data_IF_192956433293
#
_entry.id   IF_192956433293
#
_cell.length_a   1.000
_cell.length_b   1.000
_cell.length_c   1.000
_cell.angle_alpha   90.00
_cell.angle_beta   90.00
_cell.angle_gamma   90.00
#
_symmetry.space_group_name_H-M   'P 1'
#
loop_
_entity.id
_entity.type
_entity.pdbx_description
1 polymer ?
#
# COMPACT_ATOMS: atom_id res chain seq x y z
N UNK A 1 -32.38 -10.56 -17.14
CA UNK A 1 -31.90 -11.52 -15.91
C UNK A 1 -30.48 -11.74 -17.08
N UNK A 2 -29.76 -10.97 -17.19
CA UNK A 2 -28.45 -10.39 -17.88
C UNK A 2 -27.46 -11.12 -16.73
N UNK A 3 -26.50 -12.49 -17.27
CA UNK A 3 -25.43 -13.10 -17.12
C UNK A 3 -24.38 -11.78 -17.13
N UNK A 4 -23.71 -11.28 -16.34
CA UNK A 4 -22.68 -10.20 -15.91
C UNK A 4 -21.73 -11.61 -16.40
N UNK A 5 -21.20 -12.37 -17.16
CA UNK A 5 -19.54 -13.21 -16.61
C UNK A 5 -18.97 -11.73 -16.29
N UNK A 6 -18.60 -12.43 -14.66
CA UNK A 6 -17.41 -12.21 -14.31
C UNK A 6 -15.95 -12.87 -15.13
N UNK A 7 -15.51 -11.73 -15.45
CA UNK A 7 -14.31 -11.90 -16.28
C UNK A 7 -13.00 -11.92 -15.30
N UNK A 8 -12.36 -13.33 -15.01
CA UNK A 8 -11.60 -13.67 -14.13
C UNK A 8 -10.45 -12.23 -14.63
N UNK A 9 -9.75 -11.31 -13.99
CA UNK A 9 -9.05 -10.32 -14.08
C UNK A 9 -7.51 -10.94 -14.08
N UNK A 10 -7.06 -11.17 -15.40
CA UNK A 10 -5.63 -11.95 -15.70
C UNK A 10 -4.91 -10.79 -15.67
N UNK A 11 -4.11 -11.61 -14.90
CA UNK A 11 -2.55 -10.63 -14.29
C UNK A 11 -2.01 -10.49 -15.96
N UNK A 12 -1.76 -9.16 -16.26
CA UNK A 12 -1.36 -8.57 -17.08
C UNK A 12 0.58 -9.65 -17.26
N UNK A 13 0.68 -10.17 -18.15
CA UNK A 13 2.37 -10.72 -18.68
C UNK A 13 3.20 -9.39 -18.18
N UNK A 14 4.50 -9.80 -17.67
CA UNK A 14 5.99 -8.98 -17.95
C UNK A 14 5.40 -7.70 -19.03
N UNK A 15 5.66 -8.60 -20.18
CA UNK A 15 5.65 -7.76 -21.26
C UNK A 15 4.68 -6.58 -21.31
N UNK A 16 3.51 -6.95 -20.84
CA UNK A 16 2.37 -6.35 -21.04
C UNK A 16 2.11 -5.25 -19.78
N UNK A 17 2.81 -5.57 -18.76
CA UNK A 17 2.62 -4.61 -17.67
C UNK A 17 3.90 -3.45 -18.21
N UNK A 18 5.11 -3.62 -18.42
CA UNK A 18 5.82 -2.67 -19.38
C UNK A 18 5.38 -1.73 -19.92
N UNK A 19 4.08 -1.94 -20.91
CA UNK A 19 3.40 -1.43 -21.60
C UNK A 19 2.27 -0.20 -20.88
N UNK A 20 1.66 -1.35 -19.77
CA UNK A 20 0.24 -0.48 -19.28
C UNK A 20 0.68 0.24 -18.05
N UNK A 21 1.94 0.46 -17.60
CA UNK A 21 2.31 1.43 -16.43
C UNK A 21 3.53 2.11 -17.15
N UNK A 22 3.24 3.89 -17.24
CA UNK A 22 3.50 4.63 -18.18
C UNK A 22 4.51 5.18 -16.76
N UNK A 23 5.55 5.76 -17.25
CA UNK A 23 6.65 7.02 -16.50
C UNK A 23 6.09 8.37 -16.63
N UNK A 24 6.03 8.91 -15.40
CA UNK A 24 5.38 10.23 -15.52
C UNK A 24 7.19 11.29 -15.46
N UNK A 25 7.17 11.08 -16.85
CA UNK A 25 8.69 11.96 -17.43
C UNK A 25 7.87 12.89 -17.48
N UNK A 26 7.02 13.97 -17.19
CA UNK A 26 7.06 15.20 -16.84
C UNK A 26 7.70 16.02 -15.55
N UNK A 27 7.72 14.38 -14.54
CA UNK A 27 8.68 14.80 -13.20
C UNK A 27 10.36 14.59 -13.22
N UNK A 28 10.43 13.98 -14.54
CA UNK A 28 11.91 14.13 -14.18
C UNK A 28 12.80 15.19 -14.38
N UNK A 29 14.29 15.26 -13.43
CA UNK A 29 15.15 16.10 -13.48
C UNK A 29 14.32 17.47 -13.30
N UNK A 30 12.97 17.68 -12.30
CA UNK A 30 12.56 19.04 -12.13
C UNK A 30 13.63 19.68 -10.99
N UNK A 31 14.54 18.52 -10.17
CA UNK A 31 14.94 19.30 -9.44
C UNK A 31 16.30 20.15 -9.97
N UNK A 32 16.92 19.96 -10.86
CA UNK A 32 17.69 20.42 -11.96
C UNK A 32 17.18 21.68 -12.50
N UNK A 33 16.12 21.41 -13.43
CA UNK A 33 15.42 22.81 -13.70
C UNK A 33 15.23 23.45 -13.34
N UNK A 34 14.87 23.61 -11.82
CA UNK A 34 14.68 24.86 -11.16
C UNK A 34 15.57 25.23 -10.27
N UNK A 35 16.81 24.79 -10.45
CA UNK A 35 18.03 24.97 -9.27
C UNK A 35 18.49 26.11 -10.59
N UNK A 36 18.21 26.09 -11.86
CA UNK A 36 18.88 26.51 -13.03
C UNK A 36 18.26 27.80 -12.66
N UNK A 37 16.77 28.07 -12.56
CA UNK A 37 15.71 29.20 -12.11
C UNK A 37 16.12 30.04 -11.05
N UNK A 38 16.22 29.50 -10.15
CA UNK A 38 16.79 30.00 -8.09
C UNK A 38 17.63 31.03 -9.02
N UNK A 39 18.91 30.47 -9.43
CA UNK A 39 20.12 31.40 -9.79
C UNK A 39 19.89 32.72 -10.29
N UNK A 40 18.17 33.10 -10.99
CA UNK A 40 17.96 33.90 -11.82
C UNK A 40 16.65 35.07 -10.70
N UNK A 41 16.49 34.00 -9.51
CA UNK A 41 15.11 34.80 -8.99
C UNK A 41 15.50 34.24 -6.95
N UNK A 42 14.88 35.72 -6.42
CA UNK A 42 15.17 35.66 -4.76
C UNK A 42 13.97 35.49 -3.64
N UNK A 43 12.53 35.39 -4.06
CA UNK A 43 11.60 35.47 -3.40
C UNK A 43 10.77 34.42 -2.38
N UNK A 44 11.11 33.16 -3.22
CA UNK A 44 10.62 32.32 -2.38
C UNK A 44 11.26 30.66 -2.63
N UNK A 45 12.43 30.87 -2.57
CA UNK A 45 13.66 29.82 -2.63
C UNK A 45 13.39 28.25 -2.10
N UNK A 46 13.45 28.73 -0.56
CA UNK A 46 13.52 27.07 0.27
C UNK A 46 12.08 26.55 0.01
N UNK A 47 10.79 27.28 -0.39
CA UNK A 47 9.27 26.29 -0.39
C UNK A 47 9.88 25.70 -2.01
N UNK A 48 10.37 26.59 -3.11
CA UNK A 48 10.35 25.77 -4.00
C UNK A 48 11.59 25.15 -4.57
N UNK A 49 12.54 24.82 -3.72
CA UNK A 49 13.90 24.24 -3.97
C UNK A 49 12.99 22.67 -3.32
N UNK A 50 12.86 22.79 -1.84
CA UNK A 50 11.94 21.45 -0.92
C UNK A 50 10.47 21.08 -2.05
N UNK A 51 9.86 21.77 -2.73
CA UNK A 51 8.82 21.39 -3.54
C UNK A 51 9.43 20.22 -4.73
N UNK A 52 10.42 21.32 -5.21
CA UNK A 52 11.36 20.50 -6.84
C UNK A 52 11.89 19.03 -5.91
N UNK A 53 12.59 18.86 -4.87
CA UNK A 53 13.14 17.92 -4.73
C UNK A 53 11.81 16.83 -4.13
N UNK A 54 11.18 17.12 -3.30
CA UNK A 54 10.16 16.40 -3.15
C UNK A 54 9.58 16.06 -4.85
N UNK A 55 8.96 16.50 -5.73
CA UNK A 55 8.78 15.94 -6.70
C UNK A 55 9.98 14.89 -7.67
N UNK A 56 10.99 15.29 -7.75
CA UNK A 56 11.96 14.41 -7.54
C UNK A 56 11.96 13.00 -6.45
N UNK A 57 11.72 13.04 -5.77
CA UNK A 57 11.44 12.02 -4.60
C UNK A 57 9.95 11.18 -4.95
N UNK A 58 9.20 12.04 -5.57
CA UNK A 58 7.55 11.53 -5.94
C UNK A 58 8.10 10.27 -7.57
N UNK A 59 8.79 10.81 -8.37
CA UNK A 59 9.22 10.15 -9.58
C UNK A 59 10.00 8.99 -9.11
N UNK A 60 10.51 9.11 -8.37
CA UNK A 60 11.53 8.10 -7.99
C UNK A 60 11.10 7.11 -7.10
N UNK A 61 9.86 7.52 -5.81
CA UNK A 61 8.97 6.04 -5.88
C UNK A 61 8.10 5.72 -6.37
N UNK A 62 7.68 6.61 -7.48
CA UNK A 62 6.55 5.98 -8.80
C UNK A 62 7.54 5.12 -9.47
N UNK A 63 8.89 5.31 -9.96
CA UNK A 63 9.76 4.34 -10.43
C UNK A 63 9.81 3.38 -9.70
N UNK A 64 10.07 2.86 -8.46
CA UNK A 64 10.61 2.05 -7.62
C UNK A 64 9.51 1.00 -7.72
N UNK A 65 8.01 1.51 -7.17
CA UNK A 65 6.68 1.09 -7.19
C UNK A 65 6.00 -0.08 -8.46
N UNK A 66 6.51 0.90 -9.28
CA UNK A 66 5.78 0.72 -10.85
C UNK A 66 7.58 -0.82 -11.01
N UNK A 67 8.17 -0.88 -10.75
CA UNK A 67 9.36 -1.89 -10.87
C UNK A 67 9.13 -2.94 -10.22
N UNK A 68 8.61 -3.11 -9.25
CA UNK A 68 8.17 -3.91 -7.66
C UNK A 68 6.77 -4.77 -8.57
N UNK A 69 5.82 -3.96 -8.62
CA UNK A 69 4.46 -4.20 -9.28
C UNK A 69 4.79 -5.34 -10.67
N UNK A 70 5.70 -4.75 -11.45
CA UNK A 70 5.80 -5.05 -12.81
C UNK A 70 6.62 -6.42 -12.53
N UNK A 71 7.73 -6.66 -12.24
CA UNK A 71 8.31 -7.55 -11.42
C UNK A 71 7.54 -8.87 -10.92
N UNK A 72 6.85 -8.11 -9.99
CA UNK A 72 5.29 -9.20 -9.93
C UNK A 72 4.63 -9.92 -10.60
N UNK A 73 5.12 -9.91 -12.24
CA UNK A 73 3.97 -10.29 -13.07
C UNK A 73 5.06 -11.04 -13.72
N UNK A 74 6.21 -11.58 -13.19
CA UNK A 74 6.70 -12.74 -13.96
C UNK A 74 6.63 -14.09 -13.08
N UNK A 75 6.46 -14.60 -14.05
CA UNK A 75 5.70 -16.27 -14.00
C UNK A 75 7.46 -16.93 -13.11
N UNK A 76 8.32 -16.87 -13.37
CA UNK A 76 9.41 -17.96 -12.94
C UNK A 76 10.75 -16.50 -12.57
N UNK A 77 11.33 -16.98 -11.45
CA UNK A 77 12.53 -15.70 -10.83
C UNK A 77 14.02 -16.62 -11.24
N UNK A 78 14.92 -16.65 -11.70
CA UNK A 78 15.69 -17.57 -12.08
C UNK A 78 17.28 -18.05 -11.43
N UNK A 79 16.86 -17.95 -9.98
CA UNK A 79 18.00 -18.39 -9.24
C UNK A 79 18.29 -18.98 -7.68
N UNK A 80 16.89 -18.88 -7.50
CA UNK A 80 16.38 -18.68 -5.95
C UNK A 80 16.18 -20.60 -5.43
N UNK A 81 15.82 -21.48 -5.89
CA UNK A 81 15.18 -22.81 -5.10
C UNK A 81 15.46 -23.87 -6.59
N UNK A 82 16.55 -24.76 -6.17
CA UNK A 82 17.14 -26.09 -6.88
C UNK A 82 16.07 -26.81 -6.07
N UNK A 83 15.29 -26.73 -5.34
CA UNK A 83 14.01 -27.57 -4.97
C UNK A 83 12.42 -27.10 -4.96
N UNK A 84 12.46 -26.11 -5.96
CA UNK A 84 10.80 -25.97 -5.99
C UNK A 84 9.64 -26.96 -7.18
N UNK A 85 9.90 -28.07 -6.57
CA UNK A 85 8.94 -28.76 -7.32
C UNK A 85 7.65 -28.13 -7.26
N UNK A 86 6.68 -27.82 -6.39
CA UNK A 86 5.39 -27.18 -6.87
C UNK A 86 4.97 -25.75 -7.09
N UNK A 87 6.33 -25.20 -7.44
CA UNK A 87 6.17 -23.33 -7.82
C UNK A 87 6.14 -22.57 -6.56
N UNK A 88 6.56 -23.05 -5.24
CA UNK A 88 5.20 -22.26 -3.93
C UNK A 88 6.78 -21.14 -3.88
N UNK A 89 8.17 -21.06 -4.11
CA UNK A 89 8.60 -20.16 -3.70
C UNK A 89 9.41 -19.02 -4.85
N UNK A 90 8.64 -19.61 -6.02
CA UNK A 90 8.48 -18.71 -7.53
C UNK A 90 6.82 -17.87 -6.60
N UNK A 91 5.76 -18.25 -6.17
CA UNK A 91 4.88 -17.54 -5.80
C UNK A 91 5.11 -16.35 -4.46
N UNK A 92 6.42 -17.10 -3.58
CA UNK A 92 6.60 -16.51 -2.07
C UNK A 92 7.38 -15.27 -2.77
N UNK A 93 8.16 -15.47 -3.75
CA UNK A 93 8.80 -14.31 -4.20
C UNK A 93 7.98 -13.45 -4.97
N UNK A 94 6.69 -13.79 -5.66
CA UNK A 94 6.11 -12.89 -6.22
C UNK A 94 5.47 -12.22 -5.25
N UNK A 95 5.24 -12.67 -4.15
CA UNK A 95 4.48 -12.21 -2.75
C UNK A 95 5.09 -11.08 -2.16
N UNK A 96 6.31 -10.79 -2.20
CA UNK A 96 7.36 -10.22 -1.57
C UNK A 96 7.52 -8.73 -2.70
N UNK A 97 7.65 -9.14 -3.95
CA UNK A 97 7.40 -7.69 -4.76
C UNK A 97 5.89 -6.96 -4.83
N UNK A 98 4.64 -7.70 -4.79
CA UNK A 98 3.51 -7.16 -4.20
C UNK A 98 3.48 -6.58 -3.20
N UNK A 99 4.12 -6.89 -1.98
CA UNK A 99 4.07 -6.52 -1.02
C UNK A 99 5.13 -4.74 -0.76
N UNK A 100 6.20 -4.95 -1.72
CA UNK A 100 7.28 -3.98 -1.81
C UNK A 100 6.56 -2.92 -2.93
N UNK A 101 5.58 -3.57 -3.63
CA UNK A 101 4.80 -2.42 -4.61
C UNK A 101 3.94 -1.77 -3.35
N UNK A 102 3.38 -2.14 -2.46
CA UNK A 102 2.63 -1.50 -1.87
C UNK A 102 2.94 -0.62 -0.93
N UNK A 103 3.86 -0.96 -0.59
CA UNK A 103 4.45 -0.19 0.73
C UNK A 103 5.38 1.34 -0.14
N UNK A 104 5.71 1.16 -1.66
CA UNK A 104 6.32 2.29 -2.39
C UNK A 104 5.24 3.05 -3.05
N UNK A 105 3.62 2.77 -3.62
CA UNK A 105 2.77 3.23 -3.78
C UNK A 105 1.95 4.08 -2.59
N UNK A 106 2.42 3.06 -1.42
CA UNK A 106 1.77 4.41 0.33
C UNK A 106 2.40 5.53 -0.37
N UNK A 107 3.89 5.14 -0.24
CA UNK A 107 5.03 6.72 0.12
C UNK A 107 5.02 7.27 -1.00
N UNK A 108 4.26 7.12 -2.22
CA UNK A 108 3.86 8.03 -3.28
C UNK A 108 2.72 9.03 -2.62
N UNK A 109 2.18 8.57 -2.50
CA UNK A 109 0.98 9.63 -2.25
C UNK A 109 1.30 10.03 -0.80
N UNK A 110 2.10 9.53 0.40
CA UNK A 110 2.58 10.51 1.40
C UNK A 110 3.42 12.09 0.83
N UNK A 111 4.86 11.26 -0.38
CA UNK A 111 4.97 12.50 -0.90
C UNK A 111 4.69 13.36 -1.57
N UNK A 112 3.31 13.02 -2.64
CA UNK A 112 2.31 14.09 -3.15
C UNK A 112 1.91 14.98 -2.32
N UNK A 113 1.14 14.63 -1.04
CA UNK A 113 1.11 15.55 0.08
C UNK A 113 1.48 16.28 0.71
N UNK A 114 2.70 15.80 0.73
CA UNK A 114 4.11 16.89 1.02
C UNK A 114 4.45 17.94 0.00
N UNK A 115 4.81 17.57 -0.86
CA UNK A 115 4.76 18.75 -2.11
C UNK A 115 3.20 19.13 -1.99
N UNK A 116 2.10 19.11 -1.50
CA UNK A 116 0.78 19.82 -1.89
C UNK A 116 0.95 20.71 -0.66
N UNK A 117 1.76 20.41 0.64
CA UNK A 117 1.80 20.80 2.00
C UNK A 117 3.43 22.18 1.95
N UNK A 118 3.96 21.91 1.38
CA UNK A 118 5.17 22.57 1.01
C UNK A 118 4.84 23.54 0.61
N UNK A 119 4.14 23.41 -0.64
CA UNK A 119 4.14 24.21 -1.89
C UNK A 119 3.13 25.88 -1.69
N UNK A 120 1.99 24.89 -1.19
CA UNK A 120 1.07 26.03 -0.74
C UNK A 120 1.06 26.94 0.76
N UNK A 121 2.25 25.92 1.33
CA UNK A 121 2.95 26.84 2.29
C UNK A 121 1.68 26.67 3.58
N UNK A 122 1.25 25.58 4.09
CA UNK A 122 -0.05 25.01 5.22
C UNK A 122 0.62 25.13 5.85
N UNK A 123 1.83 23.94 6.25
CA UNK A 123 2.95 24.49 7.42
C UNK A 123 2.67 25.74 8.19
N UNK A 124 2.27 26.76 7.54
CA UNK A 124 2.74 28.15 8.27
C UNK A 124 1.74 28.34 9.71
N UNK A 125 0.93 27.41 9.79
CA UNK A 125 0.35 27.30 11.35
C UNK A 125 0.71 26.94 12.32
N UNK A 126 2.17 25.93 12.26
CA UNK A 126 3.21 25.94 12.76
C UNK A 126 4.54 26.30 13.01
N UNK A 127 4.39 26.64 11.27
CA UNK A 127 5.74 27.32 11.26
C UNK A 127 6.12 28.71 10.55
N UNK A 128 6.35 29.88 10.57
CA UNK A 128 6.07 31.03 9.79
C UNK A 128 7.05 30.86 8.41
N UNK A 129 8.06 30.38 8.56
CA UNK A 129 9.37 30.53 7.74
C UNK A 129 10.02 29.04 7.45
N UNK A 130 9.59 28.42 6.30
CA UNK A 130 10.56 27.35 6.22
C UNK A 130 12.09 27.59 6.13
N UNK A 131 12.63 26.85 6.75
CA UNK A 131 14.22 26.50 6.36
C UNK A 131 15.03 25.41 6.46
N UNK A 132 16.18 25.04 5.68
CA UNK A 132 16.12 23.85 5.01
C UNK A 132 16.58 23.01 6.23
N UNK A 133 16.83 23.47 7.54
CA UNK A 133 17.21 22.29 9.10
C UNK A 133 15.90 21.79 9.09
N UNK A 134 15.10 22.39 8.87
CA UNK A 134 13.28 22.03 9.82
C UNK A 134 12.69 21.12 9.19
N UNK A 135 12.93 21.03 7.87
CA UNK A 135 12.13 20.05 7.00
C UNK A 135 11.61 19.25 7.72
N UNK A 136 12.22 17.90 8.63
CA UNK A 136 11.69 17.23 9.29
C UNK A 136 10.37 17.28 9.99
N UNK A 137 10.61 18.48 10.83
CA UNK A 137 9.99 19.04 11.95
C UNK A 137 8.20 19.43 11.31
N UNK A 138 8.41 20.40 10.00
CA UNK A 138 7.32 20.73 8.78
C UNK A 138 6.59 19.50 8.75
N UNK A 139 7.67 18.57 8.13
CA UNK A 139 6.84 17.28 7.69
C UNK A 139 6.10 16.42 8.68
N UNK A 140 6.39 15.99 9.99
CA UNK A 140 6.12 15.39 10.84
C UNK A 140 4.53 15.92 11.28
N UNK A 141 3.95 17.26 11.09
CA UNK A 141 2.69 18.21 11.28
C UNK A 141 2.24 18.01 9.69
N UNK A 142 2.39 17.21 8.93
CA UNK A 142 1.82 17.61 7.49
C UNK A 142 0.72 15.89 7.89
N UNK A 143 -0.54 16.35 7.51
CA UNK A 143 -1.64 15.06 7.96
C UNK A 143 -2.45 15.17 7.04
N UNK A 144 -2.83 14.11 6.23
CA UNK A 144 -3.76 13.91 5.12
C UNK A 144 -4.79 15.19 5.14
N UNK A 145 -5.74 14.77 6.35
CA UNK A 145 -6.98 15.79 6.55
C UNK A 145 -6.96 17.25 6.33
N UNK A 146 -5.76 17.99 7.07
CA UNK A 146 -5.27 19.22 6.68
C UNK A 146 -4.93 19.31 5.53
N UNK A 147 -3.86 19.14 4.63
CA UNK A 147 -3.76 18.93 3.34
C UNK A 147 -5.31 18.82 2.57
N UNK A 148 -6.26 17.95 2.66
CA UNK A 148 -7.39 18.11 1.96
C UNK A 148 -8.11 19.18 2.26
N UNK A 149 -7.99 18.76 3.75
CA UNK A 149 -9.09 20.44 3.43
C UNK A 149 -8.79 21.64 3.76
N UNK A 150 -7.17 22.30 3.60
CA UNK A 150 -6.54 23.39 3.53
C UNK A 150 -6.12 23.73 2.15
N UNK A 151 -6.27 22.70 1.17
CA UNK A 151 -5.53 23.12 0.19
C UNK A 151 -6.35 24.73 -0.42
N UNK A 152 -5.62 25.76 -1.06
CA UNK A 152 -6.92 26.46 -1.56
C UNK A 152 -6.85 26.35 -3.05
N UNK A 153 -6.89 25.24 -3.72
CA UNK A 153 -6.59 25.01 -5.06
C UNK A 153 -7.66 24.41 -5.18
N UNK A 154 -8.67 24.22 -6.05
CA UNK A 154 -9.95 23.55 -6.21
C UNK A 154 -10.29 22.34 -6.53
N UNK A 155 -9.27 21.96 -7.87
CA UNK A 155 -8.91 21.07 -8.75
C UNK A 155 -8.20 20.39 -7.61
N UNK A 156 -6.54 20.55 -7.31
CA UNK A 156 -6.08 19.11 -6.39
C UNK A 156 -7.55 19.23 -4.92
N UNK A 157 -7.85 19.79 -4.67
CA UNK A 157 -9.12 19.88 -3.33
C UNK A 157 -9.64 18.30 -3.70
N UNK A 158 -10.66 18.28 -4.78
CA UNK A 158 -11.42 17.75 -5.92
C UNK A 158 -10.77 16.11 -6.29
N UNK A 159 -9.09 16.59 -6.90
CA UNK A 159 -8.52 15.86 -7.29
C UNK A 159 -8.14 14.59 -6.00
N UNK A 160 -7.80 15.21 -4.99
CA UNK A 160 -7.24 14.66 -3.53
C UNK A 160 -8.72 13.63 -2.49
N UNK A 161 -9.78 14.54 -2.64
CA UNK A 161 -11.14 14.28 -2.51
C UNK A 161 -10.98 12.47 -2.98
N UNK A 162 -11.22 12.80 -4.68
CA UNK A 162 -11.48 12.04 -5.79
C UNK A 162 -10.79 10.59 -5.19
N UNK A 163 -9.25 10.94 -5.21
CA UNK A 163 -8.52 9.93 -4.73
C UNK A 163 -8.40 8.96 -3.47
N UNK A 164 -9.20 10.07 -2.39
CA UNK A 164 -8.95 9.21 -0.88
C UNK A 164 -10.61 8.77 -0.97
N UNK A 165 -11.76 9.38 -1.75
CA UNK A 165 -13.06 8.33 -1.98
C UNK A 165 -12.92 7.19 -3.34
N UNK A 166 -11.72 6.91 -3.70
CA UNK A 166 -11.70 5.80 -4.67
C UNK A 166 -10.91 5.17 -3.38
N UNK A 167 -11.07 4.52 -2.57
CA UNK A 167 -10.71 3.08 -2.06
C UNK A 167 -10.75 2.12 -3.11
N UNK A 168 -9.35 2.09 -3.56
CA UNK A 168 -9.28 1.27 -4.70
C UNK A 168 -10.68 0.01 -5.23
N UNK A 169 -11.37 0.36 -6.26
CA UNK A 169 -12.80 -0.44 -6.08
C UNK A 169 -12.80 -1.47 -5.92
N UNK A 170 -13.30 -1.76 -4.43
CA UNK A 170 -14.07 -3.22 -3.74
C UNK A 170 -14.37 -3.67 -5.13
N UNK A 171 -14.18 -4.82 -5.30
CA UNK A 171 -15.36 -6.17 -5.69
C UNK A 171 -15.99 -6.25 -4.42
N UNK A 172 -17.00 -5.62 -4.83
CA UNK A 172 -18.86 -5.02 -4.15
C UNK A 172 -18.80 -6.78 -4.03
N UNK A 173 -18.35 -8.13 -4.36
CA UNK A 173 -18.64 -9.17 -4.41
C UNK A 173 -17.75 -9.99 -3.75
N UNK A 174 -16.56 -9.46 -3.65
CA UNK A 174 -15.25 -10.81 -3.01
C UNK A 174 -15.41 -10.24 -1.27
N UNK A 175 -15.69 -11.19 -0.47
CA UNK A 175 -15.24 -11.38 1.06
C UNK A 175 -14.37 -10.61 1.78
N UNK A 176 -13.71 -9.73 1.08
CA UNK A 176 -12.75 -8.97 1.85
C UNK A 176 -12.72 -6.96 1.79
N UNK A 177 -14.69 -6.57 1.51
CA UNK A 177 -14.80 -5.42 1.58
C UNK A 177 -14.05 -4.62 2.23
N UNK A 178 -13.40 -3.53 2.27
CA UNK A 178 -12.92 -2.31 3.28
C UNK A 178 -10.93 -2.44 3.46
N UNK A 179 -10.47 -3.26 2.31
CA UNK A 179 -9.03 -3.05 2.64
C UNK A 179 -8.64 -2.09 1.25
N UNK A 180 -7.61 -0.95 1.25
CA UNK A 180 -7.13 -0.44 0.12
C UNK A 180 -5.24 -0.20 0.90
N UNK A 181 -4.65 0.38 -0.28
CA UNK A 181 -3.47 0.16 -0.04
C UNK A 181 -2.87 0.74 1.34
N UNK A 182 -3.36 1.99 1.76
CA UNK A 182 -2.99 2.32 3.08
C UNK A 182 -2.87 1.58 4.20
N UNK A 183 -4.16 0.77 4.07
CA UNK A 183 -4.22 -0.56 5.06
C UNK A 183 -3.49 -2.01 5.00
N UNK A 184 -2.94 -2.02 3.82
CA UNK A 184 -2.38 -3.16 3.48
C UNK A 184 -0.75 -2.74 3.86
N UNK A 185 -0.26 -1.59 3.43
CA UNK A 185 0.77 -0.94 4.10
C UNK A 185 1.05 -0.89 5.41
N UNK A 186 0.02 -0.38 6.02
CA UNK A 186 0.03 -0.42 7.45
C UNK A 186 0.06 -1.61 8.20
N UNK A 187 -0.29 -3.03 7.93
CA UNK A 187 -0.51 -4.35 7.78
C UNK A 187 0.61 -4.43 7.41
N UNK A 188 1.63 -4.56 6.45
CA UNK A 188 2.78 -4.77 6.25
C UNK A 188 3.86 -4.43 7.17
N UNK A 189 3.95 -2.68 7.62
CA UNK A 189 4.71 -2.24 8.81
C UNK A 189 4.45 -2.49 9.79
N UNK A 190 3.28 -3.23 10.53
CA UNK A 190 3.38 -3.54 11.93
C UNK A 190 2.85 -5.32 12.13
N UNK A 191 2.67 -5.97 11.15
CA UNK A 191 2.14 -7.16 10.86
C UNK A 191 3.33 -8.02 10.37
N UNK A 192 3.89 -7.58 9.37
CA UNK A 192 5.40 -8.24 8.52
C UNK A 192 4.67 -9.42 7.17
N UNK A 193 3.19 -9.76 7.27
CA UNK A 193 3.01 -10.05 6.12
C UNK A 193 1.36 -10.11 6.01
N UNK A 194 0.75 -10.24 4.54
CA UNK A 194 -0.55 -9.84 3.60
C UNK A 194 -0.07 -11.51 3.39
N UNK A 195 -1.54 -11.92 3.82
CA UNK A 195 -1.25 -13.26 3.40
C UNK A 195 -2.31 -13.72 2.11
N UNK A 196 -1.78 -14.39 1.47
CA UNK A 196 -1.94 -14.57 -0.22
C UNK A 196 -3.03 -16.30 0.33
N UNK A 197 -3.68 -16.33 -0.22
CA UNK A 197 -4.38 -17.32 -0.67
C UNK A 197 -3.68 -18.11 -1.24
N UNK A 198 -2.77 -17.79 -3.19
CA UNK A 198 -1.93 -18.82 -3.43
C UNK A 198 -0.94 -19.28 -2.55
N UNK A 199 -0.63 -18.38 -1.34
CA UNK A 199 0.63 -19.09 -0.59
C UNK A 199 -0.21 -19.45 0.62
N UNK A 200 -1.39 -20.09 0.85
CA UNK A 200 -2.05 -20.41 2.20
C UNK A 200 -2.13 -21.76 2.33
N UNK A 201 -1.20 -22.72 2.78
CA UNK A 201 -1.34 -24.52 3.35
C UNK A 201 -1.67 -24.27 5.06
N UNK A 202 -2.05 -23.03 6.16
CA UNK A 202 -1.82 -23.32 7.30
C UNK A 202 -2.61 -24.34 7.92
N UNK A 203 -2.37 -25.31 8.11
CA UNK A 203 -2.36 -26.50 9.53
C UNK A 203 -1.88 -25.84 10.67
N UNK A 204 -1.65 -24.75 10.44
CA UNK A 204 -0.70 -24.07 11.83
C UNK A 204 -2.01 -23.22 12.70
N UNK A 205 -2.81 -23.15 12.74
CA UNK A 205 -3.63 -22.21 14.46
C UNK A 205 -3.00 -22.27 15.05
N UNK A 206 -2.47 -21.46 15.74
CA UNK A 206 -2.89 -21.25 17.28
C UNK A 206 -4.16 -20.73 18.09
N UNK A 207 -4.72 -22.03 18.80
CA UNK A 207 -6.06 -21.90 19.61
C UNK A 207 -5.67 -21.68 20.73
N UNK A 208 -6.28 -20.78 21.54
CA UNK A 208 -6.81 -20.78 22.54
C UNK A 208 -7.85 -21.21 23.20
N UNK A 209 -8.02 -22.92 23.45
CA UNK A 209 -8.92 -23.32 24.03
C UNK A 209 -9.24 -23.29 25.30
N UNK A 210 -10.25 -22.88 26.03
CA UNK A 210 -10.39 -23.43 27.71
C UNK A 210 -11.06 -24.52 28.13
N UNK A 211 -10.52 -25.64 28.15
CA UNK A 211 -10.87 -26.68 28.54
C UNK A 211 -12.02 -25.98 30.43
N UNK A 212 -13.49 -25.71 29.97
CA UNK A 212 -14.26 -25.69 31.10
C UNK A 212 -14.41 -26.31 32.44
N UNK A 213 -13.82 -27.75 32.10
CA UNK A 213 -13.43 -28.81 33.32
C UNK A 213 -12.22 -29.13 33.12
N UNK A 214 -11.11 -29.35 33.45
CA UNK A 214 -10.54 -30.40 33.73
C UNK A 214 -10.96 -31.36 34.64
N UNK A 215 -11.29 -32.76 34.12
CA UNK A 215 -11.61 -33.85 34.70
C UNK A 215 -9.96 -33.80 35.59
N UNK A 216 -9.94 -34.07 37.00
CA UNK A 216 -8.93 -34.16 38.09
C UNK A 216 -8.43 -35.34 37.38
N UNK A 217 -6.87 -34.89 36.84
CA UNK A 217 -6.17 -35.79 36.57
C UNK A 217 -6.53 -37.26 37.20
N UNK A 218 -6.79 -38.40 37.20
CA UNK A 218 -7.05 -39.85 37.99
C UNK A 218 -5.33 -40.19 38.28
N UNK A 219 -5.40 -39.20 39.21
CA UNK A 219 -3.75 -39.98 39.77
C UNK A 219 -4.56 -41.11 40.35
N UNK A 220 -3.96 -42.45 39.73
CA UNK A 220 -4.20 -43.81 40.39
C UNK A 220 -5.71 -44.57 39.76
N UNK A 221 -5.43 -45.23 38.63
CA UNK A 221 -5.54 -46.17 38.23
C UNK A 221 -7.32 -46.67 38.61
N UNK A 222 -8.15 -45.70 38.30
CA UNK A 222 -9.74 -46.61 38.17
C UNK A 222 -10.38 -46.34 36.83
N UNK A 223 -10.75 -47.12 35.96
CA UNK A 223 -11.41 -46.93 34.48
C UNK A 223 -12.55 -46.38 34.72
N UNK A 224 -13.24 -45.28 33.81
CA UNK A 224 -14.24 -44.55 34.66
C UNK A 224 -15.56 -45.53 33.49
N UNK A 225 -16.56 -45.55 34.54
CA UNK A 225 -17.77 -46.40 34.38
C UNK A 225 -18.57 -45.14 33.80
N UNK A 226 -18.67 -44.78 32.23
CA UNK A 226 -20.24 -44.56 31.63
C UNK A 226 -20.47 -42.95 32.17
N UNK A 227 -20.46 -42.40 31.30
CA UNK A 227 -21.76 -41.41 29.94
C UNK A 227 -21.31 -40.22 29.76
N UNK A 228 -21.42 -40.22 28.24
CA UNK A 228 -21.05 -39.24 27.37
C UNK A 228 -21.47 -37.64 28.28
N UNK A 229 -20.53 -36.86 28.46
CA UNK A 229 -20.50 -35.08 28.17
C UNK A 229 -20.62 -34.60 26.71
N UNK A 230 -21.37 -34.04 25.83
CA UNK A 230 -20.76 -33.36 25.22
C UNK A 230 -19.86 -32.19 25.70
N UNK A 231 -18.16 -32.31 25.47
CA UNK A 231 -17.44 -31.49 25.57
C UNK A 231 -18.04 -30.12 24.43
N UNK A 232 -18.35 -29.17 25.48
CA UNK A 232 -18.44 -27.83 24.68
C UNK A 232 -16.94 -27.22 24.62
N UNK A 233 -16.35 -27.27 23.40
CA UNK A 233 -15.02 -26.78 23.22
C UNK A 233 -15.22 -25.42 22.66
N UNK A 234 -15.47 -24.48 23.55
CA UNK A 234 -15.09 -23.16 23.47
C UNK A 234 -13.20 -22.60 22.97
N UNK A 235 -13.85 -22.24 21.81
CA UNK A 235 -12.91 -21.86 21.18
C UNK A 235 -12.67 -20.14 21.31
N UNK A 236 -11.67 -19.51 22.74
CA UNK A 236 -11.32 -18.64 22.74
C UNK A 236 -10.68 -17.63 21.52
N UNK A 237 -10.22 -17.84 20.90
CA UNK A 237 -9.28 -17.06 20.30
C UNK A 237 -8.62 -18.14 19.10
N UNK A 238 -8.68 -17.86 18.28
CA UNK A 238 -8.94 -18.50 16.66
C UNK A 238 -7.47 -17.07 15.98
N UNK A 239 -6.19 -17.49 15.78
CA UNK A 239 -5.03 -16.70 14.91
C UNK A 239 -5.78 -16.45 13.30
N UNK A 240 -6.71 -17.97 13.19
CA UNK A 240 -6.69 -17.64 11.41
C UNK A 240 -7.88 -16.90 11.15
N UNK A 241 -8.81 -16.73 12.37
CA UNK A 241 -9.66 -15.41 12.07
C UNK A 241 -9.67 -14.32 12.42
N UNK A 242 -8.44 -13.69 12.77
CA UNK A 242 -7.76 -12.42 12.60
C UNK A 242 -7.08 -11.95 11.16
N UNK A 243 -6.67 -13.13 10.46
CA UNK A 243 -5.95 -12.50 9.72
C UNK A 243 -6.94 -12.78 8.11
N UNK A 244 -7.26 -11.74 7.31
CA UNK A 244 -7.24 -11.68 6.19
C UNK A 244 -7.04 -12.59 4.75
N UNK A 245 -7.01 -13.30 4.45
CA UNK A 245 -6.52 -14.09 3.15
C UNK A 245 -6.75 -12.90 2.11
N UNK A 246 -6.01 -12.98 1.07
CA UNK A 246 -6.58 -12.45 -0.11
C UNK A 246 -5.74 -12.75 -1.43
N UNK A 247 -6.53 -12.10 -2.81
CA UNK A 247 -5.84 -13.25 -3.74
C UNK A 247 -4.49 -12.24 -4.47
N UNK A 248 -4.14 -12.74 -4.70
CA UNK A 248 -2.38 -11.90 -4.91
C UNK A 248 -2.86 -11.22 -6.18
N UNK A 249 -3.57 -11.87 -7.55
CA UNK A 249 -4.41 -11.29 -8.65
C UNK A 249 -5.09 -9.87 -8.21
N UNK A 250 -5.85 -10.23 -6.95
CA UNK A 250 -6.50 -9.03 -6.37
C UNK A 250 -6.09 -7.98 -6.14
N UNK A 251 -4.77 -7.98 -5.49
CA UNK A 251 -3.66 -7.08 -5.20
C UNK A 251 -3.41 -6.38 -6.23
N UNK A 252 -2.91 -7.22 -6.82
CA UNK A 252 -1.92 -6.95 -8.67
C UNK A 252 -3.02 -5.90 -9.08
N UNK A 253 -4.05 -6.08 -9.34
CA UNK A 253 -4.89 -4.96 -10.26
C UNK A 253 -5.47 -3.68 -9.58
N UNK A 254 -5.93 -4.19 -8.45
CA UNK A 254 -6.07 -2.96 -6.99
C UNK A 254 -4.39 -1.96 -7.62
N UNK A 255 -3.34 -2.67 -7.65
CA UNK A 255 -1.63 -1.78 -8.01
C UNK A 255 -1.79 -0.86 -9.36
N UNK A 256 -2.22 -1.54 -10.28
CA UNK A 256 -2.42 -1.54 -12.05
C UNK A 256 -3.33 0.33 -11.75
N UNK A 257 -4.58 -0.08 -10.96
CA UNK A 257 -5.67 1.41 -11.10
C UNK A 257 -4.76 2.40 -10.10
N UNK A 258 -4.30 2.06 -9.37
CA UNK A 258 -3.36 3.05 -8.14
C UNK A 258 -2.47 3.88 -9.06
N UNK A 259 -1.93 2.94 -9.80
CA UNK A 259 -0.83 3.71 -10.61
C UNK A 259 -1.05 4.75 -11.47
N UNK A 260 -2.31 4.73 -12.24
CA UNK A 260 -2.83 5.27 -13.18
C UNK A 260 -3.28 6.46 -12.91
N UNK A 261 -4.27 6.10 -11.14
CA UNK A 261 -4.82 7.43 -10.46
C UNK A 261 -3.81 7.95 -10.04
N UNK A 262 -2.90 7.57 -9.25
CA UNK A 262 -1.67 8.40 -8.22
C UNK A 262 -0.73 9.17 -9.56
N UNK A 263 -0.49 8.52 -10.83
CA UNK A 263 0.01 9.52 -12.15
C UNK A 263 -0.83 10.60 -12.50
N UNK A 264 -2.21 10.10 -12.74
CA UNK A 264 -3.05 11.62 -12.94
C UNK A 264 -3.40 12.60 -12.10
N UNK A 265 -3.38 12.29 -10.56
CA UNK A 265 -3.00 13.12 -9.51
C UNK A 265 -2.20 13.94 -9.55
N UNK A 266 -0.84 13.44 -9.40
CA UNK A 266 0.64 14.17 -9.40
C UNK A 266 0.99 14.75 -10.98
N UNK A 267 0.30 14.34 -11.87
CA UNK A 267 0.07 15.33 -13.22
C UNK A 267 -0.90 16.55 -12.93
N UNK A 268 -1.86 16.11 -12.41
CA UNK A 268 -2.75 17.22 -11.84
C UNK A 268 -2.22 18.50 -10.58
N UNK A 269 -1.21 17.73 -9.66
CA UNK A 269 -0.39 18.87 -8.91
C UNK A 269 0.80 19.75 -9.11
N UNK A 270 1.36 18.84 -10.39
CA UNK A 270 2.57 19.55 -11.11
C UNK A 270 2.26 20.16 -12.15
N UNK A 271 0.80 20.44 -12.69
CA UNK A 271 0.50 21.65 -13.74
C UNK A 271 0.03 22.94 -12.94
N UNK A 272 -0.28 22.86 -11.95
CA UNK A 272 -0.63 24.03 -10.52
C UNK A 272 0.67 24.47 -10.37
N UNK A 273 1.64 23.70 -10.41
CA UNK A 273 3.26 24.10 -9.13
C UNK A 273 3.79 25.42 -10.54
N UNK A 274 3.43 26.84 -9.96
CA UNK A 274 4.47 27.66 -11.01
C UNK A 274 5.71 27.82 -10.43
N UNK A 275 7.10 27.62 -11.32
CA UNK A 275 8.34 27.43 -11.54
C UNK A 275 9.02 29.01 -11.61
#
# INVERSE_FOLDING_TARGET
>A
MVHIKEMEKQIPTFKEAFQLLELPEYLNGTEIRYELNIVVSKKEKAILIETCRRLQDLYDEICAARFALITSCQMKYPEYLSADTDNRGHLWIQSQFVNTAILWYNATYDILLQIVWIYYKLYKRWKETLVLNDIEEVLRHCKKKDVIELVPDVQIKEGLKSFHAKIHLTNIKTKYSNQNVAEWANTLKHRRMIEYEELNKRKHSTCFITLSRLPEIVVKGQTPLIENPQEEIKTLYNSNETLKIIRMTDVINVLFEYHKDICQLSKLVFDKIEF
#
